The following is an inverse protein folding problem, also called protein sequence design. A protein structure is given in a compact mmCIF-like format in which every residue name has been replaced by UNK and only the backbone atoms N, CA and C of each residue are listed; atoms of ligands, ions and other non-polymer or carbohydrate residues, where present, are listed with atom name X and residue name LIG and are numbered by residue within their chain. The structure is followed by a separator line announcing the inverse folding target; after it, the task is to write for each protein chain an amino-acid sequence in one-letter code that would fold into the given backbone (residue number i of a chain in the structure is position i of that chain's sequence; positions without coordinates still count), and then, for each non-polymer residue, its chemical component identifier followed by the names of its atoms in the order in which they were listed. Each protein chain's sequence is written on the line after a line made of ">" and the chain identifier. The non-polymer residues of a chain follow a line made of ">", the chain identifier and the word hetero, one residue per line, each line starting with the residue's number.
data_IF_182979472317
#
_entry.id   IF_182979472317
#
_cell.length_a   1.000
_cell.length_b   1.000
_cell.length_c   1.000
_cell.angle_alpha   90.00
_cell.angle_beta   90.00
_cell.angle_gamma   90.00
#
_symmetry.space_group_name_H-M   'P 1'
#
loop_
_entity.id
_entity.type
_entity.pdbx_description
1 polymer ?
#
# COMPACT_ATOMS: atom_id res chain seq x y z
N UNK A 1 -45.28 1.20 11.29
CA UNK A 1 -43.85 0.66 11.79
C UNK A 1 -43.53 -0.32 10.51
N UNK A 2 -42.10 0.15 9.89
CA UNK A 2 -40.72 -0.81 9.21
C UNK A 2 -40.10 -0.21 8.41
N UNK A 3 -40.33 0.64 6.91
CA UNK A 3 -39.45 0.95 5.97
C UNK A 3 -37.98 1.47 6.91
N UNK A 4 -38.62 2.50 8.14
CA UNK A 4 -37.65 3.65 8.11
C UNK A 4 -36.40 2.59 9.24
N UNK A 5 -37.19 1.32 9.88
CA UNK A 5 -36.76 0.49 10.44
C UNK A 5 -35.73 -0.29 10.23
N UNK A 6 -36.57 -0.93 8.87
CA UNK A 6 -35.34 -1.96 8.16
C UNK A 6 -34.65 -1.49 7.08
N UNK A 7 -34.46 -0.17 7.23
CA UNK A 7 -33.70 0.77 6.77
C UNK A 7 -32.53 0.98 7.35
N UNK A 8 -33.02 1.52 8.03
CA UNK A 8 -31.60 1.83 9.54
C UNK A 8 -31.43 0.16 10.10
N UNK A 9 -31.52 -0.65 9.98
CA UNK A 9 -31.37 -2.00 10.27
C UNK A 9 -30.35 -3.10 9.29
N UNK A 10 -30.71 -2.63 7.23
CA UNK A 10 -29.91 -2.73 6.71
C UNK A 10 -28.70 -1.83 6.93
N UNK A 11 -29.27 -0.49 6.87
CA UNK A 11 -27.31 0.61 6.71
C UNK A 11 -26.58 -0.15 7.56
N UNK A 12 -27.38 -0.48 9.03
CA UNK A 12 -26.23 -1.03 10.34
C UNK A 12 -25.34 -2.62 10.03
N UNK A 13 -26.40 -3.10 9.47
CA UNK A 13 -25.63 -4.35 9.13
C UNK A 13 -24.65 -4.77 8.01
N UNK A 14 -25.09 -3.50 7.08
CA UNK A 14 -23.89 -2.89 5.80
C UNK A 14 -22.66 -2.41 6.73
N UNK A 15 -22.73 -1.85 7.49
CA UNK A 15 -21.63 -0.97 8.56
C UNK A 15 -20.83 -2.43 9.11
N UNK A 16 -21.79 -3.04 10.07
CA UNK A 16 -21.19 -4.68 10.65
C UNK A 16 -19.96 -5.04 9.41
N UNK A 17 -20.38 -5.56 8.32
CA UNK A 17 -20.02 -6.35 7.40
C UNK A 17 -18.74 -5.72 6.85
N UNK A 18 -18.82 -4.15 7.08
CA UNK A 18 -17.19 -4.03 6.01
C UNK A 18 -16.07 -4.23 7.12
N UNK A 19 -15.17 -4.87 6.38
CA UNK A 19 -13.55 -5.18 7.76
C UNK A 19 -13.30 -4.06 7.80
N UNK A 20 -13.44 -3.54 9.47
CA UNK A 20 -12.33 -2.35 10.11
C UNK A 20 -11.21 -2.58 9.70
N UNK A 21 -10.20 -1.82 8.75
CA UNK A 21 -8.96 -1.51 8.82
C UNK A 21 -8.58 -1.17 10.34
N UNK A 22 -7.20 -1.97 10.52
CA UNK A 22 -6.67 -1.47 11.60
C UNK A 22 -6.16 0.50 11.66
N UNK A 23 -6.34 1.10 12.97
CA UNK A 23 -6.15 2.48 12.76
C UNK A 23 -4.72 2.76 13.44
N UNK A 24 -3.71 3.43 12.80
CA UNK A 24 -2.46 3.54 13.16
C UNK A 24 -2.25 4.10 14.23
N UNK A 25 -1.42 3.71 15.45
CA UNK A 25 -1.37 4.04 16.52
C UNK A 25 -0.31 5.41 16.45
N UNK A 26 0.22 5.61 14.99
CA UNK A 26 1.30 6.84 15.41
C UNK A 26 0.85 7.61 14.07
N UNK A 27 0.41 8.59 13.64
CA UNK A 27 0.77 9.65 12.60
C UNK A 27 0.74 10.72 12.73
N UNK A 28 0.82 11.46 11.72
CA UNK A 28 1.56 12.90 11.86
C UNK A 28 2.24 12.89 12.43
N UNK A 29 2.97 14.77 13.27
CA UNK A 29 3.83 15.13 13.54
C UNK A 29 4.50 14.35 14.59
N UNK A 30 3.79 13.38 15.51
CA UNK A 30 4.28 12.20 16.07
C UNK A 30 5.19 11.50 15.27
N UNK A 31 5.73 11.65 14.20
CA UNK A 31 6.46 10.05 13.41
C UNK A 31 7.56 11.30 13.01
N UNK A 32 8.73 11.22 13.06
CA UNK A 32 9.82 11.94 13.02
C UNK A 32 10.22 11.43 11.00
N UNK A 33 10.38 12.49 10.55
CA UNK A 33 10.41 13.03 8.97
C UNK A 33 11.37 12.00 8.24
N UNK A 34 12.60 11.80 8.97
CA UNK A 34 13.67 10.96 8.52
C UNK A 34 12.93 9.74 8.79
N UNK A 35 12.22 9.21 9.22
CA UNK A 35 11.56 7.83 9.34
C UNK A 35 10.67 7.77 8.21
N UNK A 36 10.21 9.02 7.47
CA UNK A 36 9.04 8.65 6.48
C UNK A 36 10.16 8.70 4.89
N UNK A 37 11.59 9.76 4.72
CA UNK A 37 12.00 9.98 4.30
C UNK A 37 12.77 8.81 3.30
N UNK A 38 12.61 8.22 2.23
CA UNK A 38 13.30 7.19 1.54
C UNK A 38 14.40 7.35 1.21
N UNK A 39 14.97 8.74 1.26
CA UNK A 39 16.49 8.79 1.53
C UNK A 39 17.34 8.30 2.14
N UNK A 40 17.03 7.89 3.06
CA UNK A 40 17.38 7.29 4.13
C UNK A 40 17.52 5.85 4.47
N UNK A 41 18.72 5.57 4.18
CA UNK A 41 19.01 4.12 4.54
C UNK A 41 18.67 3.48 5.40
N UNK A 42 18.08 4.04 6.95
CA UNK A 42 17.59 2.88 7.72
C UNK A 42 16.16 3.15 7.52
N UNK A 43 15.23 4.00 6.52
CA UNK A 43 14.21 3.83 6.36
C UNK A 43 13.92 3.11 5.07
N UNK A 44 14.60 2.88 3.99
CA UNK A 44 14.87 1.72 2.93
C UNK A 44 14.78 0.27 3.59
N UNK A 45 15.77 0.06 4.45
CA UNK A 45 16.39 -1.15 5.51
C UNK A 45 14.99 -1.32 6.00
N UNK A 46 13.53 -0.36 6.67
CA UNK A 46 12.83 -0.53 7.19
C UNK A 46 11.63 -1.00 6.56
N UNK A 47 11.53 -0.85 5.47
CA UNK A 47 10.78 -0.72 4.66
C UNK A 47 10.74 -2.10 3.70
N UNK A 48 12.06 -2.85 3.26
CA UNK A 48 12.68 -4.02 2.71
C UNK A 48 12.12 -4.95 3.39
N UNK A 49 12.76 -4.75 4.69
CA UNK A 49 12.46 -6.14 5.80
C UNK A 49 10.81 -6.43 6.03
N UNK A 50 9.85 -4.95 6.06
CA UNK A 50 8.62 -5.14 6.45
C UNK A 50 7.83 -6.07 5.25
N UNK A 51 8.26 -5.90 4.07
CA UNK A 51 8.20 -6.35 3.09
C UNK A 51 8.29 -8.10 2.93
N UNK A 52 9.30 -7.84 2.91
CA UNK A 52 9.76 -9.70 3.57
C UNK A 52 9.51 -10.50 4.20
N UNK A 53 9.03 -9.72 5.61
CA UNK A 53 8.36 -10.11 6.74
C UNK A 53 6.89 -10.65 6.15
N UNK A 54 6.19 -9.60 5.38
CA UNK A 54 4.97 -10.32 4.88
C UNK A 54 5.00 -11.44 4.04
N UNK A 55 6.03 -10.95 2.87
CA UNK A 55 6.00 -12.56 2.13
C UNK A 55 5.93 -13.54 2.62
N UNK A 56 6.84 -13.40 3.84
CA UNK A 56 7.24 -14.80 4.47
C UNK A 56 6.19 -15.54 5.57
N UNK A 57 4.86 -14.50 5.14
CA UNK A 57 3.53 -14.98 6.11
C UNK A 57 2.35 -14.83 4.89
N UNK A 58 2.62 -15.59 3.72
CA UNK A 58 1.75 -15.35 3.00
C UNK A 58 1.03 -17.02 2.92
N UNK A 59 -0.40 -17.41 2.73
CA UNK A 59 -1.26 -18.35 2.88
C UNK A 59 -2.41 -18.66 1.70
N UNK A 60 -2.11 -19.61 1.11
CA UNK A 60 -1.22 -20.79 1.29
C UNK A 60 0.55 -20.86 1.45
N UNK A 61 1.27 -21.68 2.01
CA UNK A 61 2.92 -21.01 2.11
C UNK A 61 3.39 -21.12 0.83
N UNK A 62 4.09 -20.13 0.15
CA UNK A 62 4.59 -19.83 -1.30
C UNK A 62 6.08 -20.93 -1.21
N UNK A 63 6.09 -21.57 -2.78
CA UNK A 63 7.03 -22.43 -2.30
C UNK A 63 8.83 -21.68 -3.13
N UNK A 64 8.61 -20.29 -3.79
CA UNK A 64 9.19 -19.72 -4.82
C UNK A 64 9.33 -18.27 -4.39
N UNK A 65 9.01 -17.74 -3.43
CA UNK A 65 8.68 -16.83 -3.21
C UNK A 65 9.95 -15.59 -2.76
N UNK A 66 10.54 -14.64 -4.01
CA UNK A 66 11.96 -14.32 -4.09
C UNK A 66 11.78 -13.13 -2.39
N UNK A 67 12.66 -13.02 -1.97
CA UNK A 67 13.32 -12.20 -1.25
C UNK A 67 13.67 -11.23 -1.88
N UNK A 68 12.71 -9.56 -1.62
CA UNK A 68 13.27 -8.46 -1.97
C UNK A 68 14.12 -7.61 -1.64
N UNK A 69 14.87 -6.61 -2.41
CA UNK A 69 15.86 -5.71 -2.15
C UNK A 69 15.28 -4.39 -2.53
N UNK A 70 16.02 -3.09 -1.82
CA UNK A 70 15.80 -1.91 -2.43
C UNK A 70 16.43 -1.79 -4.40
N UNK A 71 15.60 -0.82 -4.79
CA UNK A 71 16.15 -0.76 -6.27
C UNK A 71 16.11 0.86 -6.54
N UNK A 72 17.20 1.85 -6.58
CA UNK A 72 17.13 3.42 -6.63
C UNK A 72 16.35 3.51 -7.92
N UNK A 73 16.30 3.30 -8.69
CA UNK A 73 15.35 3.40 -10.23
C UNK A 73 14.13 3.20 -9.69
N UNK A 74 13.82 2.31 -9.28
CA UNK A 74 12.13 1.86 -9.02
C UNK A 74 11.72 3.57 -8.05
N UNK A 75 12.61 3.49 -7.18
CA UNK A 75 12.27 4.38 -5.61
C UNK A 75 12.27 5.93 -6.19
N UNK A 76 13.33 6.20 -7.33
CA UNK A 76 12.93 7.46 -8.31
C UNK A 76 11.87 7.84 -8.73
N UNK A 77 11.37 6.62 -9.77
CA UNK A 77 10.16 6.46 -10.14
C UNK A 77 8.82 6.77 -9.47
N UNK A 78 9.21 5.84 -8.30
CA UNK A 78 7.67 6.23 -7.03
C UNK A 78 7.81 7.50 -6.57
N UNK A 79 9.35 8.13 -7.03
CA UNK A 79 9.43 9.71 -5.90
C UNK A 79 8.77 10.66 -6.85
N UNK A 80 8.78 10.24 -8.41
CA UNK A 80 8.16 11.04 -9.03
C UNK A 80 7.06 11.25 -9.67
N UNK A 81 6.40 9.92 -9.40
CA UNK A 81 4.80 9.84 -9.17
C UNK A 81 4.15 10.19 -8.28
N UNK A 82 4.56 9.92 -6.82
CA UNK A 82 4.43 10.78 -5.64
C UNK A 82 4.23 12.44 -5.97
N UNK A 83 5.17 12.70 -6.41
CA UNK A 83 5.42 14.35 -6.46
C UNK A 83 4.42 15.04 -7.47
N UNK A 84 3.97 14.29 -8.32
CA UNK A 84 2.98 14.14 -9.39
C UNK A 84 1.60 14.49 -8.92
N UNK A 85 1.11 13.94 -7.53
CA UNK A 85 0.13 14.07 -6.90
C UNK A 85 -1.40 13.65 -7.32
N UNK A 86 -1.13 12.12 -8.49
CA UNK A 86 -2.06 11.96 -9.12
C UNK A 86 -3.15 11.05 -8.07
N UNK A 87 -2.70 10.72 -6.26
CA UNK A 87 -3.83 10.50 -5.83
C UNK A 87 -3.88 9.07 -5.87
N UNK A 88 -4.81 8.59 -6.03
CA UNK A 88 -5.45 7.02 -6.53
C UNK A 88 -5.14 6.59 -7.94
N UNK A 89 -4.65 7.10 -8.68
CA UNK A 89 -3.98 6.71 -9.83
C UNK A 89 -2.78 6.26 -10.17
N UNK A 90 -3.06 5.46 -10.99
CA UNK A 90 -1.42 4.71 -11.03
C UNK A 90 -0.60 5.29 -12.36
N UNK A 91 0.17 5.22 -12.53
CA UNK A 91 1.79 5.82 -13.51
C UNK A 91 1.36 4.52 -14.78
N UNK A 92 0.99 4.96 -15.62
CA UNK A 92 1.02 4.39 -17.05
C UNK A 92 2.24 3.30 -16.69
N UNK A 93 2.59 2.52 -17.83
CA UNK A 93 3.31 1.71 -18.14
C UNK A 93 4.44 1.60 -18.30
N UNK A 94 5.00 3.14 -19.10
CA UNK A 94 6.21 3.73 -19.61
C UNK A 94 7.20 4.69 -18.73
N UNK A 95 5.69 5.09 -17.76
CA UNK A 95 6.64 5.55 -16.56
C UNK A 95 6.70 4.51 -15.27
N UNK A 96 6.21 3.54 -15.11
CA UNK A 96 6.80 2.48 -14.35
C UNK A 96 8.08 1.39 -15.54
N UNK A 97 8.94 1.47 -15.18
CA UNK A 97 9.60 1.51 -15.94
C UNK A 97 11.38 1.48 -15.86
N UNK A 98 12.28 0.35 -15.38
CA UNK A 98 13.78 0.32 -14.92
C UNK A 98 14.41 -0.94 -16.07
N UNK A 99 15.49 -0.46 -16.22
CA UNK A 99 16.70 -1.31 -17.72
C UNK A 99 16.95 -2.47 -17.17
N UNK A 100 17.09 -2.85 -15.35
CA UNK A 100 17.18 -3.96 -15.13
C UNK A 100 16.03 -5.02 -15.25
N UNK A 101 14.35 -4.69 -15.16
CA UNK A 101 13.66 -5.37 -14.68
C UNK A 101 12.20 -5.21 -16.33
N UNK A 102 12.13 -3.61 -16.79
CA UNK A 102 11.34 -3.37 -17.93
C UNK A 102 9.96 -3.02 -17.04
N UNK A 103 8.93 -3.09 -17.25
CA UNK A 103 7.84 -2.63 -16.36
C UNK A 103 7.42 -3.47 -15.16
N UNK A 104 7.62 -1.74 -14.13
CA UNK A 104 7.47 -1.99 -12.71
C UNK A 104 5.95 -2.24 -12.45
N UNK A 105 5.46 -3.33 -11.11
CA UNK A 105 4.42 -2.88 -10.43
C UNK A 105 4.45 -1.46 -9.44
N UNK A 106 3.12 -1.05 -9.45
CA UNK A 106 3.07 0.39 -8.48
C UNK A 106 1.35 -0.24 -7.52
N UNK A 107 2.39 0.27 -6.07
CA UNK A 107 0.87 0.19 -4.68
C UNK A 107 1.17 1.69 -4.26
N UNK A 108 -0.11 2.27 -4.35
CA UNK A 108 -0.45 3.38 -3.90
C UNK A 108 -1.20 3.42 -2.37
N UNK A 109 -0.67 4.45 -1.55
CA UNK A 109 -1.37 4.60 -0.20
C UNK A 109 -1.56 6.38 -0.02
N UNK A 110 -2.44 6.58 0.38
CA UNK A 110 -3.04 8.22 0.42
C UNK A 110 -3.64 8.40 1.48
N UNK A 111 -3.05 9.25 2.16
CA UNK A 111 -3.58 9.69 3.90
C UNK A 111 -3.41 11.41 3.65
N UNK A 112 -4.27 11.93 4.43
CA UNK A 112 -3.98 13.09 5.03
C UNK A 112 -2.88 13.83 5.80
N UNK A 113 -2.90 12.53 6.22
CA UNK A 113 -1.52 12.86 7.66
C UNK A 113 -0.59 12.02 7.10
N UNK A 114 0.97 11.86 7.55
CA UNK A 114 1.81 11.17 7.44
C UNK A 114 1.33 10.11 8.72
N UNK A 115 1.71 8.53 8.00
CA UNK A 115 1.53 7.17 7.88
C UNK A 115 2.88 6.29 8.01
N UNK A 116 2.94 5.74 9.29
CA UNK A 116 4.29 5.39 9.31
C UNK A 116 4.04 3.62 7.92
N UNK A 117 5.03 3.89 7.46
CA UNK A 117 5.32 2.59 6.35
C UNK A 117 5.38 1.43 6.93
N UNK A 118 5.42 0.66 7.92
CA UNK A 118 4.25 -0.36 8.62
C UNK A 118 3.13 -0.25 8.13
N UNK A 119 2.11 0.64 8.49
CA UNK A 119 0.83 0.71 8.85
C UNK A 119 0.73 0.49 6.78
N UNK A 120 1.20 1.12 5.68
CA UNK A 120 0.75 1.38 4.70
C UNK A 120 0.68 -0.39 4.49
N UNK A 121 2.39 -0.42 4.76
CA UNK A 121 2.64 -2.10 3.78
C UNK A 121 1.46 -3.19 4.36
N UNK A 122 0.95 -3.01 6.36
CA UNK A 122 -0.12 -4.14 7.03
C UNK A 122 -1.25 -3.62 5.98
N UNK A 123 -1.77 -2.52 5.91
CA UNK A 123 -3.14 -2.37 5.10
C UNK A 123 -3.02 -3.28 3.57
N UNK A 124 -2.14 -3.03 2.52
CA UNK A 124 -1.78 -3.62 1.51
C UNK A 124 -1.78 -5.32 1.87
N UNK A 125 -0.98 -5.70 2.89
CA UNK A 125 -0.96 -6.87 2.90
C UNK A 125 -2.24 -7.57 3.70
N UNK A 126 -3.20 -6.78 4.05
CA UNK A 126 -4.46 -7.04 4.74
C UNK A 126 -5.38 -7.32 3.92
N UNK A 127 -5.40 -7.21 2.41
CA UNK A 127 -5.98 -7.23 1.13
C UNK A 127 -5.92 -8.72 1.05
N UNK A 128 -5.14 -9.36 1.28
CA UNK A 128 -5.08 -11.11 1.72
C UNK A 128 -6.37 -11.79 2.10
N UNK A 129 -7.12 -10.71 3.41
CA UNK A 129 -8.11 -11.68 3.54
C UNK A 129 -9.38 -11.62 2.89
N UNK A 130 -9.46 -10.77 1.85
CA UNK A 130 -10.61 -11.14 0.78
C UNK A 130 -10.20 -11.75 -0.51
N UNK A 131 -8.89 -12.15 -0.93
CA UNK A 131 -8.54 -12.60 -1.76
C UNK A 131 -7.88 -14.30 -1.65
N UNK A 132 -9.01 -15.10 -2.52
CA UNK A 132 -8.90 -16.41 -2.40
C UNK A 132 -7.64 -17.12 -3.56
N UNK A 133 -6.55 -17.70 -3.26
CA UNK A 133 -5.21 -18.09 -4.31
C UNK A 133 -6.03 -19.46 -5.09
N UNK A 134 -5.61 -19.53 -6.51
CA UNK A 134 -6.09 -20.12 -7.18
C UNK A 134 -7.99 -19.33 -7.71
N UNK A 135 -8.67 -19.01 -7.60
CA UNK A 135 -9.73 -18.85 -8.32
C UNK A 135 -9.80 -18.26 -9.37
N UNK A 136 -10.15 -18.30 -9.98
CA UNK A 136 -11.06 -17.46 -11.36
C UNK A 136 -10.46 -16.20 -11.54
N UNK A 137 -11.61 -15.53 -10.72
CA UNK A 137 -11.73 -14.14 -10.29
C UNK A 137 -11.50 -13.62 -9.08
N UNK A 138 -10.78 -12.86 -8.50
CA UNK A 138 -11.13 -12.32 -7.02
C UNK A 138 -11.80 -11.36 -7.50
N UNK A 139 -12.44 -10.63 -6.31
CA UNK A 139 -13.24 -8.97 -6.80
C UNK A 139 -12.15 -7.92 -6.85
N UNK A 140 -12.30 -7.25 -8.32
CA UNK A 140 -11.15 -6.05 -8.43
C UNK A 140 -11.21 -5.00 -7.88
N UNK A 141 -12.40 -4.53 -7.14
CA UNK A 141 -12.75 -3.56 -6.63
C UNK A 141 -11.90 -3.84 -5.00
N UNK A 142 -12.14 -4.38 -4.80
CA UNK A 142 -11.77 -4.94 -2.89
C UNK A 142 -9.85 -5.42 -3.10
N UNK A 143 -9.88 -6.03 -4.24
CA UNK A 143 -8.34 -6.66 -4.30
C UNK A 143 -7.36 -5.93 -5.10
N UNK A 144 -6.61 -5.18 -4.83
CA UNK A 144 -5.48 -4.40 -5.74
C UNK A 144 -4.84 -5.87 -5.91
N UNK A 145 -3.94 -6.05 -7.50
CA UNK A 145 -3.23 -7.10 -7.74
C UNK A 145 -1.93 -7.66 -6.69
N UNK A 146 -1.95 -7.08 -5.71
CA UNK A 146 -0.70 -7.00 -4.65
C UNK A 146 -0.37 -8.19 -3.83
N UNK A 147 -1.50 -9.56 -4.19
CA UNK A 147 -1.01 -10.61 -3.57
C UNK A 147 -0.11 -11.95 -3.79
N UNK A 148 0.51 -11.67 -4.20
CA UNK A 148 1.68 -12.85 -4.73
C UNK A 148 2.51 -12.35 -5.56
N UNK A 149 2.49 -11.34 -6.52
CA UNK A 149 3.75 -10.98 -7.74
C UNK A 149 5.07 -10.90 -7.52
N UNK A 150 5.99 -11.81 -7.99
CA UNK A 150 7.20 -11.38 -8.15
C UNK A 150 7.63 -9.84 -9.18
N UNK A 151 6.68 -8.65 -8.51
CA UNK A 151 7.11 -7.11 -8.88
C UNK A 151 7.63 -6.81 -7.89
N UNK A 152 8.77 -5.96 -8.64
CA UNK A 152 9.74 -4.97 -8.70
C UNK A 152 8.28 -3.84 -8.06
N UNK A 153 7.51 -3.61 -7.15
CA UNK A 153 6.67 -2.69 -6.82
C UNK A 153 7.13 -1.25 -6.46
N UNK A 154 6.81 -0.47 -7.49
CA UNK A 154 6.81 1.02 -6.50
C UNK A 154 5.67 1.30 -5.58
N UNK A 155 6.51 2.16 -4.54
CA UNK A 155 5.87 2.28 -3.16
C UNK A 155 5.54 4.10 -3.33
N UNK A 156 4.61 4.19 -3.64
CA UNK A 156 3.99 5.71 -2.94
C UNK A 156 3.26 5.84 -1.96
N UNK A 157 3.64 7.05 -1.23
CA UNK A 157 2.60 7.24 -0.18
C UNK A 157 2.61 8.41 -0.31
N UNK A 158 1.53 9.07 -0.16
CA UNK A 158 1.10 10.75 -0.89
C UNK A 158 0.63 11.71 -0.03
N UNK A 159 1.14 11.80 1.52
CA UNK A 159 0.76 12.76 1.85
C UNK A 159 1.30 14.00 1.53
N UNK A 160 2.48 14.40 0.97
CA UNK A 160 3.12 15.12 0.70
C UNK A 160 2.19 15.97 -0.41
N UNK A 161 1.08 15.55 -0.77
CA UNK A 161 0.21 16.30 -1.69
C UNK A 161 -0.49 17.10 -1.27
N UNK A 162 -0.85 17.16 0.23
CA UNK A 162 -1.96 18.01 1.12
C UNK A 162 -1.61 19.57 1.66
N UNK A 163 -0.35 19.70 1.21
CA UNK A 163 0.37 20.92 1.15
C UNK A 163 0.68 21.11 3.09
N UNK A 164 0.74 20.15 3.62
CA UNK A 164 1.28 19.43 5.04
C UNK A 164 3.06 20.34 5.10
N UNK A 165 2.95 21.12 5.07
CA UNK A 165 4.77 21.99 4.55
C UNK A 165 5.04 21.32 5.79
N UNK A 166 6.10 20.66 4.88
CA UNK A 166 7.28 20.23 5.99
C UNK A 166 8.40 21.81 5.45
N UNK A 167 8.55 22.83 6.33
CA UNK A 167 9.46 23.67 6.20
C UNK A 167 10.78 23.38 6.69
N UNK A 168 11.93 23.58 5.63
CA UNK A 168 13.21 22.89 5.18
C UNK A 168 14.06 23.27 6.41
#
# INVERSE_FOLDING_TARGET
>A
MNHVILLALLVATLCYAAPRLPRPKIYGNAIPYKDLDTSNEGTKKKIVLMHNFFRSRVQPPASDMLAMSWHDGAAEDAQRWAQSCQLLLHDNTTGRWTQDFGTCGQNIFVANVQVPWFFAAKIWFLEKDNFTYGKNLNDPDVVDGVIGVIEIYLFSVLWECWGVHLTF
#
